data_IF_999470052188
#
_entry.id   IF_999470052188
#
_cell.length_a   1.000
_cell.length_b   1.000
_cell.length_c   1.000
_cell.angle_alpha   90.00
_cell.angle_beta   90.00
_cell.angle_gamma   90.00
#
_symmetry.space_group_name_H-M   'P 1'
#
loop_
_entity.id
_entity.type
_entity.pdbx_description
1 polymer ?
#
# COMPACT_ATOMS: atom_id res chain seq x y z
N UNK A 1 12.94 24.98 33.47
CA UNK A 1 12.52 24.32 34.21
C UNK A 1 11.16 23.21 33.31
N UNK A 2 11.22 22.50 33.12
CA UNK A 2 10.61 21.71 32.33
C UNK A 2 9.88 20.47 33.39
N UNK A 3 8.64 20.55 33.22
CA UNK A 3 7.56 19.78 34.73
C UNK A 3 7.76 18.06 34.36
N UNK A 4 8.13 17.35 34.91
CA UNK A 4 8.26 15.69 34.76
C UNK A 4 6.65 14.91 34.30
N UNK A 5 6.88 14.63 33.12
CA UNK A 5 6.23 13.85 32.65
C UNK A 5 4.88 12.69 33.62
N UNK A 6 3.87 13.85 33.48
CA UNK A 6 3.10 13.54 34.22
C UNK A 6 2.31 14.65 35.69
N UNK A 7 3.47 15.49 35.73
CA UNK A 7 3.39 16.47 36.98
C UNK A 7 2.60 17.84 35.35
N UNK A 8 1.22 18.02 35.11
CA UNK A 8 0.77 19.05 34.16
C UNK A 8 -0.22 19.98 35.20
N UNK A 9 0.04 21.14 34.81
CA UNK A 9 -0.81 21.97 35.52
C UNK A 9 -2.02 22.40 35.18
N UNK A 10 -2.52 21.75 34.02
CA UNK A 10 -3.79 21.67 33.89
C UNK A 10 -4.96 20.25 33.83
N UNK A 11 -5.99 20.90 34.09
CA UNK A 11 -7.06 19.82 35.01
C UNK A 11 -7.26 18.79 33.77
N UNK A 12 -7.00 17.58 34.16
CA UNK A 12 -6.86 16.85 32.58
C UNK A 12 -8.52 15.83 33.13
N UNK A 13 -9.20 16.32 34.01
CA UNK A 13 -10.84 15.87 34.29
C UNK A 13 -11.63 15.55 33.35
N UNK A 14 -12.24 14.75 32.91
CA UNK A 14 -13.62 14.42 32.21
C UNK A 14 -14.78 15.83 32.23
N UNK A 15 -14.66 16.88 31.67
CA UNK A 15 -16.13 17.64 32.71
C UNK A 15 -17.38 17.22 32.67
N UNK A 16 -18.07 17.44 33.71
CA UNK A 16 -19.36 16.59 32.94
C UNK A 16 -20.36 17.17 32.17
N UNK A 17 -20.94 16.70 31.22
CA UNK A 17 -22.11 16.90 30.49
C UNK A 17 -23.22 18.43 30.60
N UNK A 18 -23.02 19.13 30.01
CA UNK A 18 -23.86 20.51 30.34
C UNK A 18 -25.73 20.18 29.85
N UNK A 19 -26.72 20.67 30.84
CA UNK A 19 -27.87 20.34 30.33
C UNK A 19 -28.28 21.37 29.48
N UNK A 20 -29.07 21.38 28.60
CA UNK A 20 -29.52 22.27 27.41
C UNK A 20 -29.95 23.30 27.81
N UNK A 21 -29.60 24.39 27.13
CA UNK A 21 -29.67 25.60 27.44
C UNK A 21 -31.74 25.77 27.12
N UNK A 22 -32.04 27.25 27.94
CA UNK A 22 -33.52 27.39 27.85
C UNK A 22 -33.58 27.34 26.06
N UNK A 23 -32.56 28.05 25.42
CA UNK A 23 -33.02 28.45 23.65
C UNK A 23 -32.92 27.16 23.31
N UNK A 24 -32.35 25.72 23.43
CA UNK A 24 -32.51 24.84 22.60
C UNK A 24 -33.66 24.24 22.99
N UNK A 25 -34.53 24.24 24.54
CA UNK A 25 -35.65 23.46 24.80
C UNK A 25 -36.87 24.03 24.10
N UNK A 26 -36.59 25.69 24.09
CA UNK A 26 -37.77 26.56 23.24
C UNK A 26 -37.52 25.55 21.64
N UNK A 27 -36.71 25.68 20.70
CA UNK A 27 -36.17 25.32 19.50
C UNK A 27 -37.02 23.84 19.48
N UNK A 28 -36.29 23.11 20.34
CA UNK A 28 -36.69 21.27 20.51
C UNK A 28 -38.79 21.44 20.73
N UNK A 29 -39.49 22.22 21.47
CA UNK A 29 -40.75 22.29 21.58
C UNK A 29 -41.49 23.09 20.21
N UNK A 30 -40.72 23.97 19.66
CA UNK A 30 -41.31 24.48 18.53
C UNK A 30 -41.26 23.69 17.21
N UNK A 31 -40.25 22.68 17.11
CA UNK A 31 -39.96 22.06 16.13
C UNK A 31 -41.01 20.35 16.71
N UNK A 32 -41.37 20.50 17.36
CA UNK A 32 -42.34 18.56 17.88
C UNK A 32 -43.47 19.70 17.70
N UNK A 33 -44.26 20.43 18.03
CA UNK A 33 -45.15 21.58 17.69
C UNK A 33 -45.56 21.38 15.76
N UNK A 34 -44.35 21.60 14.65
CA UNK A 34 -44.43 21.63 13.71
C UNK A 34 -44.37 20.30 13.26
N UNK A 35 -43.36 19.34 13.57
CA UNK A 35 -44.07 17.86 13.51
C UNK A 35 -45.16 17.14 13.61
N UNK A 36 -45.93 17.74 14.70
CA UNK A 36 -47.00 17.53 15.08
C UNK A 36 -48.00 18.06 14.46
N UNK A 37 -48.29 19.61 13.62
CA UNK A 37 -48.86 20.25 12.80
C UNK A 37 -48.86 19.75 11.22
N UNK A 38 -47.68 18.98 11.34
CA UNK A 38 -47.48 18.14 9.85
C UNK A 38 -48.07 16.49 9.42
N UNK A 39 -48.67 15.85 10.74
CA UNK A 39 -49.38 15.08 11.08
C UNK A 39 -47.86 13.76 10.64
N UNK A 40 -46.66 14.35 11.49
CA UNK A 40 -45.23 13.31 11.51
C UNK A 40 -45.71 12.34 13.09
N UNK A 41 -45.82 11.43 12.63
CA UNK A 41 -45.63 10.27 14.04
C UNK A 41 -44.21 9.70 13.92
N UNK A 42 -43.79 9.52 14.95
CA UNK A 42 -42.20 8.87 14.96
C UNK A 42 -42.70 7.76 14.93
N UNK A 43 -42.19 7.14 13.85
CA UNK A 43 -42.60 5.45 13.29
C UNK A 43 -43.62 4.71 12.84
N UNK A 44 -44.17 5.56 11.36
CA UNK A 44 -45.28 5.26 10.71
C UNK A 44 -45.00 4.37 9.65
N UNK A 45 -46.04 3.83 9.23
CA UNK A 45 -45.79 2.81 8.61
C UNK A 45 -44.35 2.92 7.65
N UNK A 46 -43.18 1.99 7.69
CA UNK A 46 -41.84 2.22 7.00
C UNK A 46 -42.15 1.32 5.69
N UNK A 47 -43.07 1.71 4.42
CA UNK A 47 -43.07 0.99 3.67
C UNK A 47 -41.49 0.76 2.70
N UNK A 48 -40.96 -0.97 3.05
CA UNK A 48 -40.01 -1.16 2.31
C UNK A 48 -39.95 -2.23 1.62
N UNK A 49 -40.10 -1.26 0.45
CA UNK A 49 -39.52 -1.99 -0.67
C UNK A 49 -38.79 -3.77 -0.10
N UNK A 50 -38.86 -5.23 -0.71
CA UNK A 50 -38.01 -6.12 -0.72
C UNK A 50 -36.97 -5.93 -1.61
N UNK A 51 -35.66 -5.47 -0.64
CA UNK A 51 -34.47 -5.25 -1.74
C UNK A 51 -34.00 -6.81 -2.33
N UNK A 52 -33.42 -7.19 -3.16
CA UNK A 52 -33.00 -8.23 -3.85
C UNK A 52 -31.50 -8.31 -3.25
N UNK A 53 -31.71 -9.64 -3.13
CA UNK A 53 -30.30 -10.14 -2.30
C UNK A 53 -29.21 -10.42 -3.51
N UNK A 54 -28.69 -9.13 -3.18
CA UNK A 54 -27.45 -9.58 -4.44
C UNK A 54 -25.95 -10.17 -4.07
N UNK A 55 -25.93 -10.90 -3.09
CA UNK A 55 -25.11 -11.82 -2.43
C UNK A 55 -24.69 -12.49 -3.21
N UNK A 56 -23.45 -12.30 -3.94
CA UNK A 56 -22.34 -12.88 -5.31
C UNK A 56 -21.83 -14.31 -4.21
N UNK A 57 -22.32 -14.56 -2.90
CA UNK A 57 -21.81 -15.50 -1.98
C UNK A 57 -22.43 -17.34 -2.55
N UNK A 58 -23.74 -17.09 -3.49
CA UNK A 58 -23.03 -18.52 -4.49
C UNK A 58 -22.34 -19.22 -4.78
N UNK A 59 -21.55 -20.03 -3.94
CA UNK A 59 -20.21 -20.61 -4.80
C UNK A 59 -20.11 -21.27 -5.68
N UNK A 60 -21.38 -20.81 -6.51
CA UNK A 60 -21.17 -21.56 -8.05
C UNK A 60 -20.28 -20.94 -9.00
N UNK A 61 -19.88 -19.67 -8.44
CA UNK A 61 -18.54 -19.15 -9.57
C UNK A 61 -17.01 -19.78 -8.99
N UNK A 62 -16.53 -20.88 -9.53
CA UNK A 62 -15.36 -21.75 -9.13
C UNK A 62 -14.40 -20.33 -9.39
N UNK A 63 -13.70 -19.91 -8.48
CA UNK A 63 -12.05 -18.84 -8.47
C UNK A 63 -11.23 -20.13 -9.25
N UNK A 64 -10.55 -19.06 -9.37
CA UNK A 64 -9.00 -19.53 -10.30
C UNK A 64 -8.13 -19.49 -9.20
N UNK A 65 -8.24 -20.69 -8.30
CA UNK A 65 -7.18 -20.85 -7.33
C UNK A 65 -6.47 -21.50 -7.63
N UNK A 66 -6.38 -21.41 -9.01
CA UNK A 66 -4.95 -22.09 -9.83
C UNK A 66 -3.94 -21.46 -9.33
N UNK A 67 -3.31 -21.40 -8.66
CA UNK A 67 -1.84 -20.19 -8.38
C UNK A 67 -1.02 -21.29 -9.62
N UNK A 68 -1.12 -20.37 -10.63
CA UNK A 68 0.31 -20.89 -11.61
C UNK A 68 1.81 -20.81 -10.59
N UNK A 69 2.49 -22.19 -10.94
CA UNK A 69 4.12 -22.23 -10.29
C UNK A 69 4.40 -21.31 -11.06
N UNK A 70 5.05 -20.22 -10.08
CA UNK A 70 5.76 -19.24 -9.83
C UNK A 70 7.00 -19.27 -11.00
N UNK A 71 7.50 -19.14 -11.65
CA UNK A 71 8.56 -19.90 -12.18
C UNK A 71 9.66 -18.90 -11.41
N UNK A 72 11.06 -20.08 -10.92
CA UNK A 72 11.38 -19.12 -9.86
C UNK A 72 12.61 -18.55 -11.10
N UNK A 73 13.90 -17.89 -9.66
CA UNK A 73 14.48 -16.82 -10.00
C UNK A 73 15.21 -17.57 -11.42
N UNK A 74 15.01 -16.93 -12.50
CA UNK A 74 16.49 -17.07 -13.63
C UNK A 74 17.51 -17.45 -12.72
N UNK A 75 18.54 -18.77 -13.31
CA UNK A 75 19.95 -18.76 -13.42
C UNK A 75 20.63 -17.58 -13.56
N UNK A 76 21.39 -17.60 -12.88
CA UNK A 76 22.73 -15.90 -13.11
C UNK A 76 23.46 -16.87 -13.63
N UNK A 77 24.01 -16.36 -14.95
CA UNK A 77 25.30 -16.29 -15.76
C UNK A 77 26.58 -15.88 -14.89
N UNK A 78 27.09 -17.13 -14.58
CA UNK A 78 28.52 -17.15 -13.96
C UNK A 78 29.35 -17.20 -14.87
N UNK A 79 30.77 -16.60 -14.55
CA UNK A 79 31.61 -16.68 -15.24
C UNK A 79 32.37 -17.92 -14.76
N UNK A 80 32.76 -19.37 -15.53
CA UNK A 80 33.35 -20.47 -15.04
C UNK A 80 34.67 -20.05 -14.98
N UNK A 81 35.36 -19.81 -14.89
CA UNK A 81 36.82 -19.49 -15.07
C UNK A 81 37.98 -19.91 -16.43
N UNK A 82 36.82 -20.50 -17.30
CA UNK A 82 37.80 -21.08 -18.20
C UNK A 82 37.81 -20.54 -20.01
N UNK A 83 37.22 -19.51 -19.45
CA UNK A 83 37.10 -18.65 -21.21
C UNK A 83 38.19 -17.62 -21.69
N UNK A 84 38.92 -17.34 -20.60
CA UNK A 84 39.82 -15.97 -20.23
C UNK A 84 40.96 -16.46 -20.68
N UNK A 85 41.77 -16.35 -21.75
CA UNK A 85 42.91 -17.22 -21.85
C UNK A 85 44.29 -15.69 -20.39
N UNK A 86 43.46 -14.69 -20.68
CA UNK A 86 44.45 -13.60 -19.74
C UNK A 86 44.06 -12.12 -20.33
N UNK A 87 45.02 -11.07 -19.51
CA UNK A 87 44.51 -9.46 -19.90
C UNK A 87 45.23 -9.11 -20.49
N UNK A 88 45.31 -8.72 -21.65
CA UNK A 88 46.17 -7.64 -22.87
C UNK A 88 46.17 -6.35 -22.56
N UNK A 89 47.06 -6.16 -22.49
CA UNK A 89 47.59 -4.31 -22.90
C UNK A 89 47.55 -3.76 -24.13
N UNK A 90 45.93 -2.75 -24.10
CA UNK A 90 45.74 -2.70 -25.35
C UNK A 90 46.79 -0.59 -25.31
N UNK A 91 46.56 0.14 -26.47
CA UNK A 91 47.81 1.21 -26.14
C UNK A 91 47.48 1.69 -24.89
N UNK A 92 48.31 2.48 -24.17
CA UNK A 92 49.01 3.15 -23.41
C UNK A 92 48.38 2.17 -22.10
N UNK A 93 47.49 2.16 -21.32
CA UNK A 93 47.06 1.61 -20.12
C UNK A 93 45.78 0.48 -20.03
N UNK A 94 45.33 0.39 -21.31
CA UNK A 94 43.76 -0.32 -21.34
C UNK A 94 44.41 -1.79 -20.85
N UNK A 95 43.07 -2.08 -20.46
CA UNK A 95 43.41 -3.61 -19.59
C UNK A 95 42.25 -4.20 -20.14
N UNK A 96 42.69 -5.36 -21.14
CA UNK A 96 41.07 -5.93 -21.74
C UNK A 96 41.49 -7.52 -21.60
N UNK A 97 40.41 -8.09 -21.42
CA UNK A 97 40.21 -9.29 -21.49
C UNK A 97 40.50 -10.33 -22.86
N UNK A 98 41.32 -11.34 -22.89
CA UNK A 98 41.37 -11.86 -24.11
C UNK A 98 40.98 -13.65 -23.99
N UNK A 99 40.24 -14.23 -25.18
CA UNK A 99 39.45 -15.31 -24.87
C UNK A 99 40.34 -16.20 -25.41
N UNK A 100 40.59 -17.89 -24.82
CA UNK A 100 40.81 -18.52 -25.34
C UNK A 100 40.83 -19.36 -26.75
N UNK A 101 39.65 -19.07 -27.63
CA UNK A 101 39.19 -19.24 -28.60
C UNK A 101 39.86 -17.87 -29.53
N UNK A 102 39.80 -17.04 -29.44
CA UNK A 102 40.02 -15.61 -29.87
C UNK A 102 41.98 -15.58 -29.95
N UNK A 103 42.26 -15.20 -31.27
CA UNK A 103 43.50 -14.69 -31.74
C UNK A 103 43.99 -13.14 -31.54
N UNK A 104 43.02 -12.67 -30.72
CA UNK A 104 43.43 -11.09 -29.97
C UNK A 104 44.36 -10.84 -29.50
N UNK A 105 45.19 -11.99 -29.32
CA UNK A 105 46.27 -12.38 -27.90
C UNK A 105 47.45 -11.68 -28.90
N UNK A 106 47.48 -12.11 -30.54
CA UNK A 106 48.25 -11.88 -31.61
C UNK A 106 48.15 -10.94 -32.04
N UNK A 107 46.91 -10.58 -32.33
CA UNK A 107 46.93 -9.23 -32.79
C UNK A 107 47.02 -8.12 -31.88
N UNK A 108 47.06 -7.99 -31.08
CA UNK A 108 47.50 -6.92 -29.79
C UNK A 108 48.95 -7.13 -29.67
N UNK A 109 49.35 -8.02 -29.39
CA UNK A 109 51.28 -8.29 -29.97
C UNK A 109 51.80 -7.79 -30.71
N UNK A 110 51.09 -8.04 -31.77
CA UNK A 110 51.33 -7.32 -33.63
C UNK A 110 51.12 -5.57 -33.34
N UNK A 111 50.24 -4.83 -32.83
CA UNK A 111 50.06 -3.63 -32.32
C UNK A 111 51.38 -3.05 -32.42
N UNK A 112 52.07 -2.30 -33.22
CA UNK A 112 52.83 -0.82 -32.94
C UNK A 112 52.50 -0.22 -31.26
N UNK A 113 53.36 -0.74 -30.03
CA UNK A 113 53.09 0.02 -29.65
C UNK A 113 53.84 1.85 -28.91
#
# INVERSE_FOLDING_TARGET
>A
MHLVRGMTTINTRKRKARKKTAAVRQAEQETAKLLKSLGYTKGGPKWKASLPSYTTSDGALPTSDRIMPVAGKRKANQYTGDEIAGIGTLHKSNMVPIRKDSNDAVAIANMRR
#
